data_IF_772851010091
#
_entry.id   IF_772851010091
#
_cell.length_a   1.000
_cell.length_b   1.000
_cell.length_c   1.000
_cell.angle_alpha   90.00
_cell.angle_beta   90.00
_cell.angle_gamma   90.00
#
_symmetry.space_group_name_H-M   'P 1'
#
loop_
_entity.id
_entity.type
_entity.pdbx_description
1 polymer ?
#
# COMPACT_ATOMS: atom_id res chain seq x y z
N UNK A 1 11.89 10.38 11.96
CA UNK A 1 10.47 10.91 13.15
C UNK A 1 9.73 10.12 11.59
N UNK A 2 9.10 9.17 11.71
CA UNK A 2 7.75 8.06 11.05
C UNK A 2 6.70 9.39 11.15
N UNK A 3 6.50 10.01 9.62
CA UNK A 3 4.98 10.53 9.58
C UNK A 3 4.33 9.75 9.86
N UNK A 4 3.17 10.26 10.93
CA UNK A 4 1.75 9.33 11.11
C UNK A 4 0.95 8.96 9.79
N UNK A 5 1.47 8.27 8.72
CA UNK A 5 0.75 8.50 7.86
C UNK A 5 -0.55 7.56 7.66
N UNK A 6 -1.69 7.75 7.14
CA UNK A 6 -3.26 7.73 7.33
C UNK A 6 -2.79 6.40 6.54
N UNK A 7 -3.17 5.43 7.10
CA UNK A 7 -2.70 3.94 6.39
C UNK A 7 -4.47 3.31 6.50
N UNK A 8 -4.40 2.69 4.60
CA UNK A 8 -5.79 2.20 5.11
C UNK A 8 -5.48 1.07 4.41
N UNK A 9 -6.11 -0.14 4.93
CA UNK A 9 -5.83 -1.86 5.06
C UNK A 9 -6.81 -1.95 3.87
N UNK A 10 -6.16 -2.84 2.86
CA UNK A 10 -7.32 -3.68 1.58
C UNK A 10 -8.27 -4.29 2.52
N UNK A 11 -9.57 -4.40 1.83
CA UNK A 11 -10.50 -5.59 1.99
C UNK A 11 -10.16 -6.99 1.89
N UNK A 12 -9.39 -6.63 1.09
CA UNK A 12 -8.79 -8.08 0.25
C UNK A 12 -7.79 -9.04 1.77
N UNK A 13 -7.34 -8.23 2.44
CA UNK A 13 -6.67 -8.46 3.53
C UNK A 13 -7.08 -9.15 4.57
N UNK A 14 -7.58 -10.28 4.86
CA UNK A 14 -8.09 -11.31 5.84
C UNK A 14 -7.06 -12.49 6.47
N UNK A 15 -8.13 -12.99 7.78
CA UNK A 15 -7.40 -14.09 8.30
C UNK A 15 -6.95 -15.17 7.78
N UNK A 16 -7.30 -15.46 6.45
CA UNK A 16 -7.43 -16.77 5.95
C UNK A 16 -6.33 -16.70 4.97
N UNK A 17 -5.41 -15.82 4.77
CA UNK A 17 -3.97 -15.92 4.14
C UNK A 17 -4.20 -15.12 2.88
N UNK A 18 -5.15 -14.58 2.97
CA UNK A 18 -5.25 -13.32 1.67
C UNK A 18 -4.10 -12.34 1.53
N UNK A 19 -3.81 -11.98 0.31
CA UNK A 19 -2.55 -11.04 0.43
C UNK A 19 -2.91 -9.55 0.85
N UNK A 20 -1.71 -9.15 2.09
CA UNK A 20 -2.52 -8.27 2.90
C UNK A 20 -1.12 -6.89 2.27
N UNK A 21 -1.85 -5.92 1.85
CA UNK A 21 -1.49 -4.61 1.76
C UNK A 21 -2.02 -3.52 2.55
N UNK A 22 -1.40 -2.59 3.28
CA UNK A 22 -1.48 -1.32 3.50
C UNK A 22 -1.68 -0.01 2.28
N UNK A 23 -1.95 0.86 2.27
CA UNK A 23 -1.73 1.73 1.51
C UNK A 23 -1.91 3.29 2.26
N UNK A 24 -1.00 4.53 2.07
CA UNK A 24 -1.06 5.92 2.40
C UNK A 24 -0.81 7.20 1.61
N UNK A 25 -1.68 7.64 1.74
CA UNK A 25 -1.19 9.00 0.72
C UNK A 25 -0.41 9.41 1.40
N UNK A 26 0.88 9.80 0.88
CA UNK A 26 2.18 10.74 1.61
C UNK A 26 2.77 11.47 0.49
N UNK A 27 3.52 12.74 1.17
CA UNK A 27 3.61 13.91 0.59
C UNK A 27 4.07 13.77 -0.63
N UNK A 28 4.72 12.87 -0.72
CA UNK A 28 5.42 12.34 -2.40
C UNK A 28 5.27 11.41 -3.13
N UNK A 29 3.88 10.84 -3.00
CA UNK A 29 3.08 9.57 -3.76
C UNK A 29 2.23 8.74 -2.50
N UNK A 30 1.98 7.38 -2.94
CA UNK A 30 1.36 6.40 -2.15
C UNK A 30 2.41 6.05 -1.80
N UNK A 31 2.56 5.53 -0.49
CA UNK A 31 3.03 4.13 0.01
C UNK A 31 2.60 3.22 0.23
N UNK A 32 3.13 2.17 0.44
CA UNK A 32 2.52 0.65 -0.38
C UNK A 32 3.42 -0.13 1.32
N UNK A 33 3.19 -1.15 1.83
CA UNK A 33 3.34 -1.75 2.85
C UNK A 33 2.76 -2.83 3.22
N UNK A 34 3.87 -4.21 3.84
CA UNK A 34 2.80 -5.17 3.91
C UNK A 34 2.19 -5.10 5.49
N UNK A 35 0.95 -5.61 5.48
CA UNK A 35 0.37 -5.76 6.65
C UNK A 35 0.98 -6.13 7.65
N UNK A 36 1.12 -7.20 7.20
CA UNK A 36 1.87 -8.34 8.09
C UNK A 36 3.32 -8.03 8.62
N UNK A 37 4.10 -7.40 8.12
CA UNK A 37 5.21 -6.89 8.60
C UNK A 37 5.25 -4.87 8.52
N UNK A 38 4.54 -3.85 9.44
CA UNK A 38 3.97 -3.01 9.63
C UNK A 38 5.32 -2.29 9.73
N UNK A 39 6.30 -2.61 10.27
CA UNK A 39 7.54 -2.07 10.79
C UNK A 39 8.98 -2.24 9.61
N UNK A 40 8.62 -2.95 8.41
CA UNK A 40 9.40 -3.81 7.14
C UNK A 40 9.10 -2.28 6.11
N UNK A 41 10.13 -2.93 4.86
CA UNK A 41 10.09 -1.93 3.88
C UNK A 41 8.97 -1.13 3.41
N UNK A 42 8.92 0.49 2.91
CA UNK A 42 7.78 1.30 2.30
C UNK A 42 8.09 1.38 1.32
N UNK A 43 7.35 0.94 0.53
CA UNK A 43 7.63 1.66 -1.09
C UNK A 43 6.78 2.57 -1.41
N UNK A 44 7.40 3.67 -2.04
CA UNK A 44 6.92 4.59 -2.36
C UNK A 44 6.50 5.13 -3.55
N UNK A 45 5.66 5.20 -4.30
CA UNK A 45 4.68 5.14 -5.68
C UNK A 45 4.22 6.48 -5.93
N UNK A 46 4.31 6.89 -7.17
CA UNK A 46 3.58 7.94 -7.84
C UNK A 46 2.53 7.63 -8.03
N UNK A 47 1.27 8.22 -7.52
CA UNK A 47 -0.07 7.99 -7.75
C UNK A 47 -0.01 7.65 -9.70
N UNK A 48 0.33 8.48 -10.40
CA UNK A 48 0.06 7.72 -11.66
C UNK A 48 0.66 6.32 -12.61
N UNK A 49 1.66 6.20 -11.46
CA UNK A 49 2.20 4.63 -11.90
C UNK A 49 1.70 3.72 -11.14
N UNK A 50 1.46 4.37 -10.09
CA UNK A 50 0.19 3.07 -9.24
C UNK A 50 -1.40 2.96 -10.20
N UNK A 51 -1.86 3.53 -10.12
CA UNK A 51 -2.59 3.41 -11.43
C UNK A 51 -2.29 2.79 -12.31
N UNK A 52 -1.68 3.06 -13.11
CA UNK A 52 -1.07 2.01 -14.14
C UNK A 52 -1.06 0.52 -14.05
N UNK A 53 0.11 0.41 -12.62
CA UNK A 53 0.01 -0.99 -12.38
C UNK A 53 -1.08 -1.68 -11.99
N UNK A 54 -1.88 -0.60 -11.50
CA UNK A 54 -3.80 -1.54 -10.79
C UNK A 54 -4.63 -1.77 -12.02
N UNK A 55 -4.45 -0.91 -13.20
CA UNK A 55 -5.17 -0.71 -14.76
C UNK A 55 -4.83 -2.35 -15.41
N UNK A 56 -3.04 -2.72 -15.41
CA UNK A 56 -2.82 -3.79 -15.61
C UNK A 56 -2.94 -5.21 -15.17
N UNK A 57 -3.09 -4.89 -13.72
CA UNK A 57 -3.05 -6.27 -12.66
C UNK A 57 -4.69 -6.53 -13.04
N UNK A 58 -5.62 -5.76 -13.60
CA UNK A 58 -6.87 -5.89 -13.32
C UNK A 58 -7.61 -6.17 -14.81
N UNK A 59 -6.86 -6.00 -15.74
CA UNK A 59 -7.11 -6.39 -17.06
C UNK A 59 -6.96 -7.73 -17.41
#
# INVERSE_FOLDING_TARGET
MKRDLPWRKSSHSGSDGGECVELASAENGVAIRDSKDPEGPVVLVRPAVLREAIRRATA
#
